data_IF_662541991147
#
_entry.id   IF_662541991147
#
_cell.length_a   1.000
_cell.length_b   1.000
_cell.length_c   1.000
_cell.angle_alpha   90.00
_cell.angle_beta   90.00
_cell.angle_gamma   90.00
#
_symmetry.space_group_name_H-M   'P 1'
#
loop_
_entity.id
_entity.type
_entity.pdbx_description
1 polymer ?
#
# COMPACT_ATOMS: atom_id res chain seq x y z
N UNK A 1 26.36 -0.79 60.18
CA UNK A 1 25.38 -0.34 59.01
C UNK A 1 25.09 -1.54 57.95
N UNK A 2 25.86 -2.53 57.58
CA UNK A 2 25.41 -3.85 56.66
C UNK A 2 24.08 -4.37 57.60
N UNK A 3 23.93 -4.75 58.75
CA UNK A 3 22.63 -5.35 59.15
C UNK A 3 21.30 -4.86 58.89
N UNK A 4 21.32 -3.29 58.53
CA UNK A 4 20.27 -2.30 58.52
C UNK A 4 19.60 -2.37 57.33
N UNK A 5 20.83 -2.80 56.30
CA UNK A 5 20.87 -2.58 54.51
C UNK A 5 20.62 -3.82 54.44
N UNK A 6 20.48 -5.38 55.67
CA UNK A 6 20.34 -6.75 54.99
C UNK A 6 18.73 -6.78 55.35
N UNK A 7 18.91 -6.06 56.74
CA UNK A 7 16.71 -6.39 56.60
C UNK A 7 16.37 -5.43 55.93
N UNK A 8 16.29 -4.13 55.62
CA UNK A 8 16.17 -3.22 54.04
C UNK A 8 15.78 -4.04 52.98
N UNK A 9 16.81 -4.73 52.46
CA UNK A 9 16.51 -6.37 51.28
C UNK A 9 15.96 -6.85 51.62
N UNK A 10 15.64 -7.71 52.83
CA UNK A 10 14.92 -8.59 53.31
C UNK A 10 13.63 -8.14 53.27
N UNK A 11 12.92 -7.16 53.48
CA UNK A 11 11.53 -6.34 53.48
C UNK A 11 11.31 -6.23 51.87
N UNK A 12 12.07 -5.65 51.37
CA UNK A 12 11.86 -5.30 49.73
C UNK A 12 11.60 -6.84 48.67
N UNK A 13 12.21 -8.01 49.20
CA UNK A 13 12.24 -9.03 48.84
C UNK A 13 10.92 -10.06 49.06
N UNK A 14 10.19 -9.56 50.23
CA UNK A 14 9.04 -10.12 50.38
C UNK A 14 8.00 -9.39 50.12
N UNK A 15 7.79 -8.22 49.54
CA UNK A 15 7.31 -7.53 49.35
C UNK A 15 5.97 -7.91 47.77
N UNK A 16 5.06 -8.05 48.07
CA UNK A 16 4.25 -9.06 46.82
C UNK A 16 3.25 -7.86 46.64
N UNK A 17 3.41 -6.72 46.98
CA UNK A 17 2.34 -5.43 46.55
C UNK A 17 2.43 -4.86 44.82
N UNK A 18 3.46 -5.47 44.32
CA UNK A 18 3.60 -5.19 42.73
C UNK A 18 2.75 -6.42 41.97
N UNK A 19 2.42 -7.74 42.46
CA UNK A 19 1.74 -8.74 41.89
C UNK A 19 0.89 -8.57 40.56
N UNK A 20 0.28 -7.62 40.91
CA UNK A 20 -0.82 -7.21 39.81
C UNK A 20 -0.33 -6.36 38.67
N UNK A 21 0.95 -5.71 38.96
CA UNK A 21 1.74 -5.10 38.10
C UNK A 21 2.45 -5.77 36.98
N UNK A 22 2.63 -6.86 37.68
CA UNK A 22 3.61 -8.26 37.05
C UNK A 22 2.54 -8.61 35.73
N UNK A 23 1.66 -8.93 36.10
CA UNK A 23 -0.26 -9.25 35.36
C UNK A 23 -0.18 -8.45 34.08
N UNK A 24 -0.16 -7.20 34.21
CA UNK A 24 -0.55 -6.00 33.44
C UNK A 24 0.33 -5.76 32.59
N UNK A 25 1.83 -6.17 32.78
CA UNK A 25 3.15 -5.85 32.12
C UNK A 25 3.48 -6.55 31.19
N UNK A 26 2.45 -8.23 31.41
CA UNK A 26 2.90 -9.16 30.41
C UNK A 26 1.48 -9.29 29.31
N UNK A 27 0.54 -8.88 29.87
CA UNK A 27 -0.73 -8.85 28.83
C UNK A 27 -1.02 -7.72 27.84
N UNK A 28 -0.71 -6.40 28.64
CA UNK A 28 -0.69 -5.24 27.80
C UNK A 28 0.29 -4.83 26.82
N UNK A 29 1.35 -5.23 26.34
CA UNK A 29 2.28 -5.34 25.59
C UNK A 29 1.97 -6.06 24.48
N UNK A 30 1.39 -7.19 24.74
CA UNK A 30 0.46 -8.30 23.54
C UNK A 30 -0.62 -7.48 23.19
N UNK A 31 -1.59 -6.65 23.80
CA UNK A 31 -2.51 -6.31 23.80
C UNK A 31 -2.63 -5.19 23.12
N UNK A 32 -1.52 -4.61 23.06
CA UNK A 32 -1.19 -3.25 22.11
C UNK A 32 0.01 -3.59 21.33
N UNK A 33 0.24 -4.78 20.71
CA UNK A 33 0.58 -5.28 19.15
C UNK A 33 -0.43 -5.42 18.63
N UNK A 34 -1.45 -6.42 19.41
CA UNK A 34 -2.36 -7.04 18.52
C UNK A 34 -3.18 -5.54 17.81
N UNK A 35 -3.53 -4.82 18.85
CA UNK A 35 -4.12 -3.49 17.76
C UNK A 35 -3.35 -2.93 17.66
N UNK A 36 -2.04 -2.57 17.29
CA UNK A 36 -1.36 -1.94 16.72
C UNK A 36 -1.30 -2.70 15.27
N UNK A 37 -1.38 -4.10 14.95
CA UNK A 37 -1.25 -5.01 13.87
C UNK A 37 -2.77 -4.38 12.92
N UNK A 38 -3.95 -4.78 13.66
CA UNK A 38 -5.20 -4.29 13.39
C UNK A 38 -5.38 -3.02 12.93
N UNK A 39 -4.69 -1.75 13.30
CA UNK A 39 -4.69 -0.79 12.80
C UNK A 39 -3.67 -0.73 11.60
N UNK A 40 -2.61 -1.21 11.41
CA UNK A 40 -1.44 -1.31 10.12
C UNK A 40 -2.89 -1.76 8.78
N UNK A 41 -3.00 -3.30 9.74
CA UNK A 41 -3.92 -4.03 8.43
C UNK A 41 -4.58 -2.72 8.06
N UNK A 42 -5.39 -2.24 8.51
CA UNK A 42 -7.01 -1.87 8.44
C UNK A 42 -6.52 -0.54 7.22
N UNK A 43 -5.04 0.02 8.02
CA UNK A 43 -4.81 1.41 6.87
C UNK A 43 -4.01 0.56 5.29
N UNK A 44 -3.79 -0.32 5.35
CA UNK A 44 -3.68 -1.33 3.90
C UNK A 44 -4.42 -1.43 3.01
N UNK A 45 -5.29 -1.47 3.73
CA UNK A 45 -7.05 -2.16 2.87
C UNK A 45 -7.60 -0.84 2.71
N UNK A 46 -7.47 0.14 3.69
CA UNK A 46 -8.08 1.18 2.77
C UNK A 46 -7.19 2.16 2.21
N UNK A 47 -6.33 1.99 2.27
CA UNK A 47 -5.35 2.14 0.94
C UNK A 47 -5.59 1.41 -0.52
N UNK A 48 -5.72 0.26 -0.43
CA UNK A 48 -6.14 -0.48 -1.31
C UNK A 48 -7.16 -0.33 -2.13
N UNK A 49 -8.51 -0.43 -0.99
CA UNK A 49 -9.82 0.42 -1.60
C UNK A 49 -9.88 1.95 -2.40
N UNK A 50 -9.32 2.48 -1.51
CA UNK A 50 -8.93 4.04 -2.21
C UNK A 50 -8.53 3.83 -3.35
N UNK A 51 -7.43 2.92 -3.94
CA UNK A 51 -6.95 3.12 -5.17
C UNK A 51 -7.91 2.26 -6.00
N UNK A 52 -8.54 1.16 -5.92
CA UNK A 52 -8.99 0.37 -6.67
C UNK A 52 -10.22 1.51 -7.09
N UNK A 53 -11.00 2.25 -6.06
CA UNK A 53 -11.71 3.34 -6.17
C UNK A 53 -11.31 4.15 -7.46
N UNK A 54 -10.26 4.69 -7.05
CA UNK A 54 -10.03 5.84 -7.71
C UNK A 54 -9.40 5.31 -9.60
N UNK A 55 -9.00 4.33 -9.72
CA UNK A 55 -8.81 3.47 -10.92
C UNK A 55 -9.89 3.22 -11.69
N UNK A 56 -11.20 2.63 -10.49
CA UNK A 56 -12.66 2.57 -11.85
C UNK A 56 -12.76 4.12 -11.93
N UNK A 57 -12.84 5.03 -11.00
CA UNK A 57 -13.27 6.70 -11.33
C UNK A 57 -12.70 6.80 -12.85
N UNK A 58 -10.91 6.38 -12.93
CA UNK A 58 -10.27 7.03 -14.10
C UNK A 58 -10.27 6.25 -15.17
N UNK A 59 -10.90 4.90 -15.33
CA UNK A 59 -11.49 3.93 -16.14
C UNK A 59 -12.29 4.80 -16.67
N UNK A 60 -13.41 5.33 -15.87
CA UNK A 60 -14.58 5.31 -16.39
C UNK A 60 -15.04 6.53 -17.53
N UNK A 61 -13.79 7.60 -17.02
CA UNK A 61 -13.72 9.05 -17.62
C UNK A 61 -12.83 8.82 -19.07
N UNK A 62 -12.17 7.83 -19.13
CA UNK A 62 -11.71 6.85 -20.41
C UNK A 62 -13.04 6.39 -21.25
N UNK A 63 -13.27 5.64 -20.84
CA UNK A 63 -14.78 5.19 -21.38
C UNK A 63 -15.23 5.94 -21.86
N UNK A 64 -15.74 6.53 -21.02
CA UNK A 64 -16.84 8.24 -22.17
C UNK A 64 -16.15 8.94 -22.89
N UNK A 65 -14.80 8.71 -23.60
CA UNK A 65 -14.10 9.25 -24.89
C UNK A 65 -14.57 10.75 -24.72
N UNK A 66 -13.72 11.35 -24.30
CA UNK A 66 -13.79 13.04 -24.42
C UNK A 66 -12.65 12.99 -25.71
N UNK A 67 -12.84 13.17 -26.71
CA UNK A 67 -12.51 13.47 -27.81
C UNK A 67 -10.69 13.24 -27.80
N UNK A 68 -10.11 12.91 -26.71
CA UNK A 68 -8.91 12.46 -27.09
C UNK A 68 -7.89 11.42 -25.90
N UNK A 69 -7.29 11.35 -26.36
CA UNK A 69 -6.45 9.72 -25.54
C UNK A 69 -5.79 10.71 -23.97
N UNK A 70 -6.20 10.52 -22.91
CA UNK A 70 -5.40 11.05 -21.73
C UNK A 70 -4.43 10.75 -21.49
N UNK A 71 -4.00 11.97 -21.18
CA UNK A 71 -2.46 11.26 -21.12
C UNK A 71 -2.22 10.84 -19.54
N UNK A 72 -1.07 10.33 -20.07
CA UNK A 72 -0.55 9.44 -18.75
C UNK A 72 -0.72 10.31 -16.93
N UNK A 73 -0.38 11.69 -17.44
CA UNK A 73 0.09 12.78 -16.59
C UNK A 73 -1.53 12.48 -15.47
N UNK A 74 -2.58 12.47 -16.85
CA UNK A 74 -3.64 13.11 -16.31
C UNK A 74 -4.75 12.24 -15.62
N UNK A 75 -4.17 10.71 -15.98
CA UNK A 75 -4.96 9.65 -15.26
C UNK A 75 -4.55 9.57 -14.03
N UNK A 76 -2.71 9.39 -13.90
CA UNK A 76 -2.47 9.69 -12.64
C UNK A 76 -3.00 10.81 -11.65
N UNK A 77 -3.31 11.80 -11.99
CA UNK A 77 -3.94 13.30 -11.52
C UNK A 77 -5.35 12.79 -10.85
N UNK A 78 -6.12 12.04 -11.49
CA UNK A 78 -7.83 11.72 -11.08
C UNK A 78 -7.53 10.37 -10.11
N UNK A 79 -6.79 9.66 -10.42
CA UNK A 79 -6.54 8.79 -9.29
C UNK A 79 -6.05 9.12 -8.24
N UNK A 80 -5.17 10.13 -8.23
CA UNK A 80 -4.48 10.86 -7.16
C UNK A 80 -5.05 11.57 -6.11
N UNK A 81 -6.27 12.39 -7.11
CA UNK A 81 -7.35 13.24 -6.33
C UNK A 81 -8.25 11.85 -5.25
N UNK A 82 -8.31 11.10 -5.96
CA UNK A 82 -9.57 9.83 -5.08
C UNK A 82 -8.75 8.81 -4.14
N UNK A 83 -7.19 9.30 -3.74
CA UNK A 83 -6.30 8.51 -3.19
C UNK A 83 -5.49 9.24 -2.11
N UNK A 84 -5.87 9.87 -1.53
CA UNK A 84 -5.74 10.69 -0.49
C UNK A 84 -5.35 10.50 1.01
N UNK A 85 -5.49 9.63 1.18
CA UNK A 85 -4.61 8.61 2.06
C UNK A 85 -2.98 8.26 1.87
N UNK A 86 -2.45 8.10 0.61
CA UNK A 86 -1.56 8.05 0.00
C UNK A 86 -0.71 9.33 -0.33
N UNK A 87 0.20 9.72 0.12
CA UNK A 87 1.45 10.96 0.61
C UNK A 87 2.11 10.39 -0.56
N UNK A 88 2.03 11.67 -1.26
CA UNK A 88 3.09 11.99 -2.55
C UNK A 88 2.49 10.69 -3.27
N UNK A 89 1.62 10.10 -3.63
CA UNK A 89 0.90 9.66 -4.97
C UNK A 89 1.01 10.41 -6.32
N UNK A 90 1.23 11.17 -6.34
CA UNK A 90 2.04 11.80 -7.77
C UNK A 90 3.12 11.35 -7.97
N UNK A 91 4.01 11.46 -7.40
CA UNK A 91 5.34 10.61 -7.62
C UNK A 91 5.66 9.27 -7.58
N UNK A 92 4.72 8.34 -6.17
CA UNK A 92 5.15 7.26 -5.85
C UNK A 92 4.13 6.18 -6.81
N UNK A 93 3.18 6.98 -7.79
CA UNK A 93 2.35 6.02 -8.58
C UNK A 93 2.94 5.48 -10.14
N UNK A 94 2.74 4.44 -10.37
CA UNK A 94 2.55 4.14 -12.08
C UNK A 94 1.78 3.27 -12.58
N UNK A 95 1.53 3.94 -13.71
CA UNK A 95 0.75 3.27 -14.77
C UNK A 95 1.22 2.92 -15.76
N UNK A 96 0.63 1.52 -16.29
CA UNK A 96 0.72 0.22 -17.21
C UNK A 96 -0.59 -0.08 -18.01
N UNK A 97 -0.21 0.75 -19.20
CA UNK A 97 -1.30 -0.13 -19.98
C UNK A 97 -0.96 -0.54 -21.55
N UNK A 98 -1.83 -1.54 -21.27
CA UNK A 98 -1.73 -2.39 -22.63
C UNK A 98 -3.41 -2.76 -23.39
N UNK A 99 -2.88 -3.32 -24.87
CA UNK A 99 -3.98 -3.55 -25.54
C UNK A 99 -4.13 -5.36 -24.97
N UNK A 100 -5.22 -6.09 -25.05
CA UNK A 100 -4.91 -7.84 -24.76
C UNK A 100 -6.32 -8.27 -25.48
N UNK A 101 -6.17 -9.30 -25.63
CA UNK A 101 -7.52 -9.81 -26.17
C UNK A 101 -8.44 -10.81 -25.12
N UNK A 102 -8.93 -10.98 -25.48
CA UNK A 102 -9.63 -12.04 -24.41
C UNK A 102 -9.82 -13.58 -24.79
N UNK A 103 -9.05 -13.72 -26.05
CA UNK A 103 -9.09 -14.78 -27.04
C UNK A 103 -7.71 -15.42 -26.80
N UNK A 104 -6.69 -14.35 -26.64
CA UNK A 104 -5.63 -15.01 -26.22
C UNK A 104 -4.97 -13.81 -24.97
N UNK A 105 -5.47 -14.24 -23.77
CA UNK A 105 -4.95 -13.52 -22.69
C UNK A 105 -3.77 -13.65 -22.44
N UNK A 106 -2.97 -12.32 -23.23
CA UNK A 106 -1.62 -11.63 -22.56
C UNK A 106 -1.46 -10.90 -21.49
N UNK A 107 -1.02 -11.21 -20.19
CA UNK A 107 -1.36 -10.78 -19.40
C UNK A 107 -0.15 -9.62 -19.44
N UNK A 108 0.01 -8.62 -18.28
CA UNK A 108 0.80 -8.18 -18.20
C UNK A 108 2.13 -8.57 -17.68
N UNK A 109 3.63 -8.53 -17.65
CA UNK A 109 4.20 -9.03 -17.62
C UNK A 109 4.41 -9.08 -15.69
N UNK A 110 4.98 -10.59 -15.32
CA UNK A 110 5.18 -10.77 -13.72
C UNK A 110 5.87 -9.37 -13.15
N UNK A 111 6.84 -8.86 -13.75
CA UNK A 111 7.12 -7.68 -13.65
C UNK A 111 6.74 -6.57 -12.63
N UNK A 112 6.14 -6.35 -11.95
CA UNK A 112 5.11 -4.92 -11.81
C UNK A 112 6.37 -3.71 -11.57
N UNK A 113 6.70 -2.94 -12.67
CA UNK A 113 8.10 -1.85 -12.14
C UNK A 113 7.21 -0.37 -11.58
N UNK A 114 7.12 -1.11 -10.05
CA UNK A 114 6.74 -0.18 -9.28
C UNK A 114 8.10 0.99 -8.59
N UNK A 115 7.75 2.41 -9.24
CA UNK A 115 9.09 3.44 -9.04
C UNK A 115 9.57 3.06 -7.59
N UNK A 116 11.04 2.80 -8.07
CA UNK A 116 11.61 2.77 -6.96
C UNK A 116 12.39 4.23 -6.83
N UNK A 117 11.95 4.76 -5.21
CA UNK A 117 12.63 5.74 -4.95
C UNK A 117 14.54 5.77 -5.29
N UNK A 118 14.87 4.57 -5.13
CA UNK A 118 16.27 4.50 -5.76
C UNK A 118 16.91 4.90 -7.06
N UNK A 119 15.64 4.83 -8.09
CA UNK A 119 15.56 4.60 -9.55
C UNK A 119 14.57 5.38 -10.02
N UNK A 120 14.53 6.52 -10.20
CA UNK A 120 13.78 7.11 -10.84
C UNK A 120 13.62 7.55 -12.40
N UNK A 121 14.43 6.76 -12.53
CA UNK A 121 14.50 6.75 -14.26
C UNK A 121 14.12 5.93 -15.14
N UNK A 122 13.43 5.08 -14.90
CA UNK A 122 13.11 3.44 -15.55
C UNK A 122 12.11 4.61 -16.18
N UNK A 123 12.11 4.11 -17.79
CA UNK A 123 10.91 4.34 -18.75
C UNK A 123 9.42 4.26 -18.60
N UNK A 124 8.59 4.75 -18.81
CA UNK A 124 6.82 4.27 -18.85
C UNK A 124 7.21 3.52 -19.30
N UNK A 125 6.89 1.87 -18.77
CA UNK A 125 7.19 0.92 -19.63
C UNK A 125 4.94 0.71 -20.36
N UNK A 126 5.05 0.60 -21.53
CA UNK A 126 4.14 0.48 -22.33
C UNK A 126 2.34 1.15 -22.17
N UNK A 127 2.88 2.53 -22.17
CA UNK A 127 1.15 3.11 -22.25
C UNK A 127 0.61 3.65 -23.65
N UNK A 128 -0.03 2.20 -24.28
CA UNK A 128 -0.52 2.73 -25.93
C UNK A 128 -1.87 2.82 -25.42
N UNK A 129 -1.69 4.20 -25.74
CA UNK A 129 -3.68 4.28 -25.96
C UNK A 129 -4.28 3.58 -26.69
N UNK A 130 -5.47 2.75 -26.32
CA UNK A 130 -6.43 1.81 -26.92
C UNK A 130 -7.36 2.12 -28.41
N UNK A 131 -7.60 1.60 -28.98
CA UNK A 131 -8.58 2.13 -30.01
C UNK A 131 -9.56 1.46 -29.42
N UNK A 132 -11.02 2.53 -30.56
CA UNK A 132 -12.23 2.01 -29.97
C UNK A 132 -12.38 0.70 -30.26
N UNK A 133 -13.46 0.36 -29.06
CA UNK A 133 -13.65 -1.17 -29.31
C UNK A 133 -12.36 -2.44 -29.29
N UNK A 134 -11.15 -1.62 -28.40
CA UNK A 134 -9.99 -2.87 -27.65
C UNK A 134 -10.36 -2.80 -26.62
N UNK A 135 -10.35 -4.18 -26.18
CA UNK A 135 -9.67 -4.36 -25.06
C UNK A 135 -8.27 -3.60 -24.23
N UNK A 136 -8.32 -3.22 -22.94
CA UNK A 136 -7.23 -2.74 -22.54
C UNK A 136 -7.47 -2.84 -21.16
N UNK A 137 -5.96 -3.15 -20.83
CA UNK A 137 -5.68 -3.98 -19.22
C UNK A 137 -4.90 -2.42 -18.67
N UNK A 138 -5.06 -1.90 -17.94
CA UNK A 138 -4.52 -0.70 -16.97
C UNK A 138 -4.24 -1.79 -15.55
N UNK A 139 -2.92 -1.54 -15.36
CA UNK A 139 -2.32 -1.58 -13.51
C UNK A 139 -1.75 -0.30 -13.09
N UNK A 140 -1.97 -0.09 -11.78
CA UNK A 140 -2.12 0.96 -11.24
C UNK A 140 -0.60 0.39 -9.89
N UNK A 141 0.66 0.71 -9.91
CA UNK A 141 1.42 0.02 -9.09
C UNK A 141 1.74 1.66 -7.91
N UNK A 142 1.43 1.47 -6.67
CA UNK A 142 2.05 2.99 -6.05
C UNK A 142 2.56 2.16 -4.77
N UNK A 143 3.85 3.09 -4.09
CA UNK A 143 4.36 2.77 -3.08
C UNK A 143 4.04 3.67 -1.86
N UNK A 144 4.17 3.39 -0.52
CA UNK A 144 3.79 3.79 0.42
C UNK A 144 4.98 3.09 1.46
N UNK A 145 5.03 4.28 2.81
CA UNK A 145 5.14 3.87 3.75
C UNK A 145 4.68 3.53 5.14
N UNK A 146 4.73 2.12 5.49
CA UNK A 146 3.74 1.28 6.63
C UNK A 146 4.05 1.98 7.81
N UNK A 147 3.50 2.12 8.51
CA UNK A 147 3.38 2.80 10.54
C UNK A 147 4.19 2.17 11.01
N UNK A 148 4.75 0.88 10.89
CA UNK A 148 4.67 -0.30 11.56
C UNK A 148 6.15 -1.30 10.59
N UNK A 149 7.01 -0.55 9.95
CA UNK A 149 7.79 -1.14 9.15
C UNK A 149 8.34 -2.83 9.47
N UNK A 150 8.85 -2.20 10.90
CA UNK A 150 10.15 -3.42 11.74
C UNK A 150 8.87 -4.69 12.80
N UNK A 151 7.46 -4.62 12.04
CA UNK A 151 6.36 -5.43 13.38
C UNK A 151 6.36 -6.53 11.76
N UNK A 152 5.74 -7.57 12.51
CA UNK A 152 5.64 -8.94 11.61
C UNK A 152 5.24 -8.66 10.65
N UNK A 153 4.18 -7.51 10.10
CA UNK A 153 2.95 -7.39 9.27
C UNK A 153 3.89 -6.75 8.19
N UNK A 154 4.79 -5.75 8.78
CA UNK A 154 5.32 -4.81 7.61
C UNK A 154 6.28 -5.71 7.17
N UNK A 155 6.91 -6.22 7.52
CA UNK A 155 7.81 -7.87 7.40
C UNK A 155 7.07 -8.05 6.09
N UNK A 156 6.05 -8.42 5.99
CA UNK A 156 5.18 -9.83 5.46
C UNK A 156 4.85 -8.96 4.20
N UNK A 157 4.94 -8.05 4.10
CA UNK A 157 4.88 -6.81 2.90
C UNK A 157 5.61 -7.22 1.65
N UNK A 158 5.77 -7.10 0.40
CA UNK A 158 6.92 -7.35 -0.80
C UNK A 158 7.60 -5.79 -0.17
N UNK A 159 8.61 -5.58 0.22
CA UNK A 159 8.71 -4.20 0.62
C UNK A 159 10.40 -4.01 -0.74
N UNK A 160 10.39 -2.76 -1.67
CA UNK A 160 11.83 -2.74 -1.39
C UNK A 160 12.74 -2.39 -1.02
N UNK A 161 14.61 -2.47 -1.90
CA UNK A 161 14.90 -2.61 -0.17
C UNK A 161 15.45 -0.89 0.08
N UNK A 162 14.11 0.18 -0.11
CA UNK A 162 14.33 1.27 0.72
C UNK A 162 13.12 1.23 1.89
N UNK A 163 12.55 -0.11 1.92
CA UNK A 163 11.33 -0.62 3.02
C UNK A 163 10.13 0.33 2.27
N UNK A 164 9.79 0.30 1.60
CA UNK A 164 8.07 0.42 1.01
C UNK A 164 7.83 -0.21 0.11
N UNK A 165 6.37 -0.31 1.16
CA UNK A 165 5.42 -1.52 0.71
C UNK A 165 4.67 -1.00 -0.84
N UNK A 166 4.62 -2.24 -1.86
CA UNK A 166 4.03 -2.01 -3.22
C UNK A 166 2.35 -2.53 -2.84
N UNK A 167 1.19 -1.45 -3.12
CA UNK A 167 -0.11 -1.87 -3.57
C UNK A 167 -0.32 -1.88 -5.20
N UNK A 168 -0.78 -2.68 -5.95
CA UNK A 168 -0.75 -3.17 -7.05
C UNK A 168 -2.34 -3.29 -7.01
N UNK A 169 -3.05 -2.53 -8.46
CA UNK A 169 -4.35 -2.77 -8.69
C UNK A 169 -4.21 -2.67 -10.12
N UNK A 170 -5.76 -3.30 -10.70
CA UNK A 170 -5.43 -4.03 -12.21
C UNK A 170 -7.07 -4.04 -12.16
N UNK A 171 -7.48 -3.57 -14.02
CA UNK A 171 -8.49 -3.27 -14.33
C UNK A 171 -8.38 -3.67 -15.54
N UNK A 172 -9.99 -4.06 -16.12
CA UNK A 172 -9.34 -4.72 -17.42
C UNK A 172 -11.12 -3.50 -18.37
N UNK A 173 -10.71 -2.49 -19.40
CA UNK A 173 -12.01 -1.67 -19.78
C UNK A 173 -11.73 -1.96 -21.45
N UNK A 174 -13.16 -1.63 -21.96
CA UNK A 174 -13.14 -1.65 -23.61
C UNK A 174 -13.47 -0.28 -23.79
N UNK A 175 -12.76 0.27 -24.43
CA UNK A 175 -13.22 2.13 -25.07
C UNK A 175 -14.91 2.12 -25.88
N UNK A 176 -15.27 2.70 -25.62
CA UNK A 176 -16.91 2.64 -26.13
C UNK A 176 -16.84 3.15 -27.25
N UNK A 177 -17.63 2.98 -28.85
CA UNK A 177 -17.58 3.81 -29.81
C UNK A 177 -18.49 5.16 -29.71
N UNK A 178 -18.05 6.01 -30.23
CA UNK A 178 -18.86 7.38 -30.51
C UNK A 178 -19.60 7.12 -31.54
#
# INVERSE_FOLDING_TARGET
MIARIRKMFSRLWGDEDGSFAMEFMLIFPVYLALLGMSLELSLITLRHTMLERGLDIAVRDIRLGTGTAPKHDEIKATICDQTLIIANCNKNLRLEMMPTDIRSLGGLPDGTDCTDQEEPTKPVRQFTPGQQNQLMLLRACVKYDPLFPTWRLGRALDTDSSGQAAIVSMTAFVQEPL
#
